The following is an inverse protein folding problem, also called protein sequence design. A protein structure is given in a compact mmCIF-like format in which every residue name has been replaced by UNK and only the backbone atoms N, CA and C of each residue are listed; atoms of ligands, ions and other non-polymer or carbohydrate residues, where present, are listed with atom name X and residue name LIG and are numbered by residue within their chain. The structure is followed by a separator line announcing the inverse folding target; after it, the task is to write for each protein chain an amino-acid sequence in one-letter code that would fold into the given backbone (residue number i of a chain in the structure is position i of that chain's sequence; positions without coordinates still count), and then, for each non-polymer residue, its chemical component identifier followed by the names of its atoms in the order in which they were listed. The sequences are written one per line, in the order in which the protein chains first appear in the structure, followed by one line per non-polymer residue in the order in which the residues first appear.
data_IF_174000062959
#
_entry.id   IF_174000062959
#
_cell.length_a   1.000
_cell.length_b   1.000
_cell.length_c   1.000
_cell.angle_alpha   90.00
_cell.angle_beta   90.00
_cell.angle_gamma   90.00
#
_symmetry.space_group_name_H-M   'P 1'
#
loop_
_entity.id
_entity.type
_entity.pdbx_description
1 polymer ?
#
# COMPACT_ATOMS: atom_id res chain seq x y z
N UNK A 1 39.97 -14.85 0.01
CA UNK A 1 39.34 -14.04 -0.67
C UNK A 1 37.93 -15.03 -1.27
N UNK A 2 37.29 -14.66 -0.86
CA UNK A 2 35.44 -15.14 -1.17
C UNK A 2 35.06 -14.42 -2.43
N UNK A 3 35.00 -15.00 -3.55
CA UNK A 3 34.43 -14.20 -5.07
C UNK A 3 32.69 -14.92 -4.50
N UNK A 4 32.05 -14.21 -4.55
CA UNK A 4 30.35 -13.99 -4.46
C UNK A 4 30.02 -13.33 -6.14
N UNK A 5 29.87 -14.50 -6.56
CA UNK A 5 29.35 -14.13 -8.00
C UNK A 5 27.71 -14.73 -7.99
N UNK A 6 27.25 -13.27 -8.30
CA UNK A 6 25.35 -13.06 -7.94
C UNK A 6 24.97 -13.26 -9.65
N UNK A 7 24.23 -14.52 -9.66
CA UNK A 7 23.79 -14.90 -10.56
C UNK A 7 22.27 -14.72 -10.27
N UNK A 8 21.44 -13.99 -10.94
CA UNK A 8 20.49 -14.08 -10.90
C UNK A 8 19.61 -14.66 -11.86
N UNK A 9 18.81 -16.06 -10.87
CA UNK A 9 18.05 -16.94 -11.34
C UNK A 9 17.01 -16.32 -11.78
N UNK A 10 16.75 -16.45 -13.29
CA UNK A 10 15.06 -16.39 -13.69
C UNK A 10 15.23 -18.14 -14.13
N UNK A 11 14.17 -18.54 -13.29
CA UNK A 11 14.15 -20.17 -13.10
C UNK A 11 12.14 -20.08 -13.26
N UNK A 12 11.61 -20.28 -14.09
CA UNK A 12 10.92 -21.36 -14.64
C UNK A 12 11.03 -22.73 -14.39
N UNK A 13 10.63 -22.93 -13.24
CA UNK A 13 10.83 -24.59 -13.24
C UNK A 13 10.03 -25.74 -13.89
N UNK A 14 10.50 -26.90 -14.98
CA UNK A 14 9.56 -27.67 -14.94
C UNK A 14 10.30 -29.20 -13.79
N UNK A 15 9.11 -29.70 -12.92
CA UNK A 15 9.23 -30.00 -12.24
C UNK A 15 10.35 -31.77 -12.10
N UNK A 16 11.16 -32.01 -11.31
CA UNK A 16 11.48 -33.85 -11.24
C UNK A 16 12.66 -33.38 -10.16
N UNK A 17 12.71 -34.52 -9.09
CA UNK A 17 13.62 -34.49 -8.06
C UNK A 17 14.86 -35.60 -8.57
N UNK A 18 16.29 -34.98 -8.01
CA UNK A 18 17.29 -35.92 -7.87
C UNK A 18 18.20 -35.82 -6.35
N UNK A 19 18.38 -36.85 -5.97
CA UNK A 19 19.11 -36.85 -4.61
C UNK A 19 20.72 -37.05 -5.03
N UNK A 20 21.64 -36.73 -4.28
CA UNK A 20 22.56 -36.83 -4.01
C UNK A 20 23.58 -35.43 -3.46
N UNK A 21 24.18 -35.80 -2.67
CA UNK A 21 25.29 -36.28 -1.75
C UNK A 21 26.58 -35.19 -2.06
N UNK A 22 27.09 -35.03 -0.81
CA UNK A 22 28.30 -34.46 -0.54
C UNK A 22 28.69 -34.33 1.06
N UNK A 23 29.12 -35.84 1.46
CA UNK A 23 29.76 -35.86 2.65
C UNK A 23 30.81 -34.50 3.71
N UNK A 24 29.82 -34.62 4.89
CA UNK A 24 31.12 -34.39 5.43
C UNK A 24 32.37 -34.10 5.95
N UNK A 25 32.51 -32.84 7.16
CA UNK A 25 33.96 -33.42 7.33
C UNK A 25 33.12 -32.28 8.59
N UNK A 26 33.03 -32.54 10.15
CA UNK A 26 33.36 -32.09 11.34
C UNK A 26 33.73 -31.54 11.71
N UNK A 27 33.68 -30.52 12.58
CA UNK A 27 35.05 -29.83 13.89
C UNK A 27 33.92 -29.10 15.23
N UNK A 28 33.62 -30.27 15.98
CA UNK A 28 33.03 -30.09 16.73
C UNK A 28 33.71 -29.28 17.82
N UNK A 29 33.15 -27.69 18.27
CA UNK A 29 33.33 -27.02 19.43
C UNK A 29 32.35 -26.01 20.20
N UNK A 30 32.01 -26.93 20.89
CA UNK A 30 30.24 -26.37 22.31
C UNK A 30 31.12 -26.19 23.08
N UNK A 31 30.50 -24.71 23.82
CA UNK A 31 30.32 -23.75 25.09
C UNK A 31 29.99 -22.30 24.65
N UNK A 32 29.28 -21.90 25.44
CA UNK A 32 27.50 -21.54 25.68
C UNK A 32 27.48 -20.10 26.27
N UNK A 33 25.98 -19.58 26.21
CA UNK A 33 25.58 -18.25 26.33
C UNK A 33 25.09 -17.44 26.65
N UNK A 34 25.75 -15.81 25.81
CA UNK A 34 25.67 -14.84 27.35
C UNK A 34 24.78 -13.87 26.64
N UNK A 35 23.45 -13.97 27.30
CA UNK A 35 22.19 -12.50 26.87
C UNK A 35 22.69 -11.23 26.59
N UNK A 36 21.96 -11.10 25.44
CA UNK A 36 21.16 -9.25 25.14
C UNK A 36 21.93 -8.14 25.64
N UNK A 37 21.18 -7.24 24.59
CA UNK A 37 19.97 -6.74 24.59
C UNK A 37 20.12 -5.99 22.66
N UNK A 38 18.27 -6.13 22.75
CA UNK A 38 17.57 -5.83 21.69
C UNK A 38 18.21 -4.36 21.74
N UNK A 39 18.51 -3.90 19.94
CA UNK A 39 17.99 -2.56 19.29
C UNK A 39 17.28 -3.14 18.36
N UNK A 40 15.94 -3.40 18.45
CA UNK A 40 14.85 -3.32 17.19
C UNK A 40 14.73 -2.07 16.48
N UNK A 41 15.44 -1.73 15.92
CA UNK A 41 14.91 -0.51 15.06
C UNK A 41 13.76 -0.68 13.70
N UNK A 42 12.53 -0.69 14.20
CA UNK A 42 11.44 -0.71 13.06
C UNK A 42 11.43 0.52 12.62
N UNK A 43 11.68 0.62 11.12
CA UNK A 43 11.09 1.73 10.03
C UNK A 43 11.14 1.36 9.27
N UNK A 44 10.04 1.25 8.48
CA UNK A 44 9.04 1.20 7.50
C UNK A 44 9.62 1.54 6.37
N UNK A 45 9.43 0.52 5.07
CA UNK A 45 8.98 1.00 4.05
C UNK A 45 8.47 -0.26 3.11
N UNK A 46 7.01 -0.02 3.41
CA UNK A 46 6.10 -0.96 2.67
C UNK A 46 5.10 -0.75 2.96
N UNK A 47 4.14 -0.08 1.26
CA UNK A 47 3.30 -0.22 1.13
C UNK A 47 2.64 -1.46 0.19
N UNK A 48 2.84 -2.44 0.65
CA UNK A 48 2.01 -3.70 0.59
C UNK A 48 0.76 -3.20 1.42
N UNK A 49 -0.54 -3.28 0.85
CA UNK A 49 -1.77 -3.23 1.49
C UNK A 49 -2.11 -4.62 1.97
N UNK A 50 -1.88 -4.47 3.21
CA UNK A 50 -2.51 -6.05 3.86
C UNK A 50 -3.29 -6.61 2.81
N UNK A 51 -3.71 -7.64 2.34
CA UNK A 51 -5.29 -8.23 2.48
C UNK A 51 -5.63 -8.43 3.21
N UNK A 52 -6.43 -7.27 3.90
CA UNK A 52 -7.07 -8.06 4.99
C UNK A 52 -8.43 -8.48 4.39
N UNK A 53 -8.51 -9.99 4.62
CA UNK A 53 -10.10 -10.63 4.24
C UNK A 53 -10.83 -9.95 4.58
N UNK A 54 -11.79 -9.30 4.65
CA UNK A 54 -12.94 -8.99 5.05
C UNK A 54 -13.71 -9.49 5.18
N UNK A 55 -13.87 -10.36 5.57
CA UNK A 55 -15.47 -11.47 5.82
C UNK A 55 -16.90 -10.85 5.18
N UNK A 56 -17.47 -11.31 4.24
CA UNK A 56 -18.39 -11.07 3.38
C UNK A 56 -19.44 -10.94 4.52
N UNK A 57 -20.13 -9.76 4.22
CA UNK A 57 -21.35 -8.85 4.49
C UNK A 57 -21.80 -7.62 4.08
N UNK A 58 -21.21 -7.08 2.58
CA UNK A 58 -21.40 -5.80 2.20
C UNK A 58 -23.00 -5.05 1.47
N UNK A 59 -23.81 -5.12 2.77
CA UNK A 59 -24.99 -4.62 2.41
C UNK A 59 -24.55 -3.03 2.15
N UNK A 60 -24.19 -3.00 0.76
CA UNK A 60 -24.30 -2.16 -0.34
C UNK A 60 -24.24 -0.55 0.03
N UNK A 61 -23.32 -0.36 0.97
CA UNK A 61 -24.20 1.07 1.31
C UNK A 61 -22.84 1.89 1.13
N UNK A 62 -21.53 1.57 1.36
CA UNK A 62 -20.14 2.37 0.53
C UNK A 62 -20.13 1.64 -0.74
N UNK A 63 -20.93 1.36 -1.71
CA UNK A 63 -20.47 0.41 -3.11
C UNK A 63 -21.07 2.09 -4.00
N UNK A 64 -20.18 2.41 -4.75
CA UNK A 64 -20.85 3.20 -5.41
C UNK A 64 -22.09 3.60 -6.27
N UNK A 65 -22.51 4.35 -7.08
CA UNK A 65 -23.89 3.90 -7.53
C UNK A 65 -23.09 2.66 -9.11
N UNK A 66 -24.31 1.69 -9.39
CA UNK A 66 -23.75 0.82 -10.17
C UNK A 66 -23.94 1.37 -11.87
N UNK A 67 -24.20 2.99 -12.06
CA UNK A 67 -24.22 3.71 -13.27
C UNK A 67 -22.68 4.02 -13.71
N UNK A 68 -21.98 4.06 -12.90
CA UNK A 68 -20.65 4.11 -13.00
C UNK A 68 -20.12 2.99 -13.75
N UNK A 69 -20.14 1.97 -13.96
CA UNK A 69 -19.69 0.45 -14.79
C UNK A 69 -20.00 0.40 -16.17
N UNK A 70 -18.55 0.26 -16.35
CA UNK A 70 -18.23 0.52 -17.89
C UNK A 70 -17.46 1.73 -18.52
N UNK A 71 -17.64 2.87 -17.47
CA UNK A 71 -16.99 3.96 -17.68
C UNK A 71 -15.50 4.01 -18.52
N UNK A 72 -14.97 4.87 -19.65
CA UNK A 72 -13.80 4.51 -19.78
C UNK A 72 -13.19 6.25 -19.70
N UNK A 73 -14.87 7.40 -19.69
CA UNK A 73 -13.61 8.67 -19.10
C UNK A 73 -14.25 8.35 -17.55
N UNK A 74 -13.18 9.46 -16.50
CA UNK A 74 -13.57 9.49 -15.23
C UNK A 74 -14.47 10.54 -15.17
N UNK A 75 -15.54 10.16 -14.73
CA UNK A 75 -16.88 11.16 -13.92
C UNK A 75 -16.42 11.13 -12.34
N UNK A 76 -16.08 11.98 -11.82
CA UNK A 76 -15.72 12.53 -10.40
C UNK A 76 -17.85 12.54 -10.08
N UNK A 77 -18.48 13.41 -10.39
CA UNK A 77 -19.78 13.65 -9.98
C UNK A 77 -20.76 12.05 -10.31
N UNK A 78 -20.39 11.23 -11.06
CA UNK A 78 -20.95 9.95 -10.85
C UNK A 78 -20.84 9.24 -9.66
N UNK A 79 -19.55 9.47 -8.99
CA UNK A 79 -19.78 8.90 -7.30
C UNK A 79 -20.74 9.50 -6.52
N UNK A 80 -21.67 10.68 -6.75
CA UNK A 80 -22.21 11.16 -5.58
C UNK A 80 -23.31 10.29 -4.86
N UNK A 81 -22.93 10.05 -4.00
CA UNK A 81 -24.38 9.82 -3.09
C UNK A 81 -24.65 9.66 -1.91
N UNK A 82 -26.01 9.90 -1.48
CA UNK A 82 -26.60 10.14 -0.09
C UNK A 82 -26.47 8.72 0.60
N UNK A 83 -25.99 8.83 1.73
CA UNK A 83 -26.36 7.84 2.95
C UNK A 83 -27.04 8.20 4.25
N UNK A 84 -27.51 7.67 4.91
CA UNK A 84 -27.77 7.56 6.39
C UNK A 84 -26.99 6.70 7.44
N UNK A 85 -26.56 7.85 8.02
CA UNK A 85 -25.36 7.18 9.31
C UNK A 85 -26.08 7.47 10.49
N UNK A 86 -25.81 7.03 11.57
CA UNK A 86 -25.71 7.14 12.91
C UNK A 86 -24.89 7.75 13.81
N UNK A 87 -25.43 9.20 14.10
CA UNK A 87 -24.66 9.85 14.95
C UNK A 87 -25.04 10.28 16.11
N UNK A 88 -24.26 10.62 16.95
CA UNK A 88 -24.78 10.74 18.55
C UNK A 88 -23.85 12.54 18.76
N UNK A 89 -24.83 13.00 19.45
CA UNK A 89 -25.14 14.43 20.20
C UNK A 89 -24.04 14.90 20.83
N UNK A 90 -22.83 15.36 21.24
CA UNK A 90 -21.87 15.02 22.30
C UNK A 90 -21.27 16.94 22.30
N UNK A 91 -21.26 17.33 23.48
CA UNK A 91 -20.82 18.81 24.09
C UNK A 91 -19.23 19.14 23.58
N UNK A 92 -19.00 20.15 23.28
CA UNK A 92 -17.64 19.96 22.52
C UNK A 92 -16.54 20.14 23.54
N UNK A 93 -16.52 20.08 24.71
CA UNK A 93 -15.34 19.62 25.95
C UNK A 93 -14.87 18.13 25.76
N UNK A 94 -16.23 17.56 25.53
CA UNK A 94 -15.68 16.01 25.94
C UNK A 94 -15.67 15.04 24.92
N UNK A 95 -15.62 15.61 23.43
CA UNK A 95 -15.41 14.85 21.79
C UNK A 95 -14.37 14.65 22.00
N UNK A 96 -12.93 15.03 22.42
CA UNK A 96 -11.59 15.06 22.18
C UNK A 96 -11.07 13.23 23.72
N UNK A 97 -11.84 13.53 24.31
CA UNK A 97 -11.81 12.47 25.07
C UNK A 97 -12.51 11.16 24.55
N UNK A 98 -13.93 11.08 24.06
CA UNK A 98 -15.04 10.66 23.60
C UNK A 98 -14.52 9.68 22.46
N UNK A 99 -13.62 10.69 21.25
CA UNK A 99 -13.23 9.79 20.16
C UNK A 99 -12.37 9.07 20.21
N UNK A 100 -11.16 9.05 21.51
CA UNK A 100 -10.34 8.10 22.08
C UNK A 100 -11.20 6.75 22.03
N UNK A 101 -12.12 6.75 22.65
CA UNK A 101 -12.79 5.40 23.75
C UNK A 101 -13.40 5.11 22.59
N UNK A 102 -14.04 5.79 21.45
CA UNK A 102 -15.35 5.25 20.76
C UNK A 102 -14.43 4.85 19.59
N UNK A 103 -12.64 4.98 18.80
CA UNK A 103 -12.22 5.17 18.04
C UNK A 103 -12.65 3.52 16.80
N UNK A 104 -13.04 2.70 17.34
CA UNK A 104 -13.16 1.63 16.79
C UNK A 104 -14.92 1.82 15.96
N UNK A 105 -15.96 2.59 16.58
CA UNK A 105 -16.87 2.42 16.25
C UNK A 105 -17.04 3.86 15.46
N UNK A 106 -16.21 4.79 15.33
CA UNK A 106 -16.41 5.83 14.53
C UNK A 106 -16.30 5.14 12.84
N UNK A 107 -17.08 6.31 11.83
CA UNK A 107 -16.38 6.28 10.62
C UNK A 107 -15.87 6.58 10.50
N UNK A 108 -14.82 5.49 9.46
CA UNK A 108 -13.38 5.37 8.90
C UNK A 108 -13.59 5.20 7.54
N UNK A 109 -13.56 6.73 6.70
CA UNK A 109 -13.50 6.55 5.39
C UNK A 109 -12.43 7.66 5.07
N UNK A 110 -11.74 8.01 3.67
CA UNK A 110 -10.94 8.86 3.36
C UNK A 110 -11.77 9.99 2.92
N UNK A 111 -10.58 10.84 3.42
CA UNK A 111 -11.39 12.70 3.65
C UNK A 111 -12.19 12.63 4.30
N UNK A 112 -12.80 12.07 4.87
CA UNK A 112 -14.59 12.07 5.62
C UNK A 112 -13.96 12.87 6.76
N UNK A 113 -14.69 13.55 7.63
CA UNK A 113 -14.84 14.40 8.85
C UNK A 113 -15.21 13.23 9.90
N UNK A 114 -14.98 12.61 10.93
CA UNK A 114 -15.96 12.52 12.13
C UNK A 114 -16.47 12.98 13.17
N UNK A 115 -16.28 14.56 12.94
CA UNK A 115 -16.86 15.03 13.40
C UNK A 115 -17.25 15.98 12.78
N UNK A 116 -18.56 16.85 12.61
CA UNK A 116 -19.64 17.74 12.16
C UNK A 116 -20.19 18.85 12.84
N UNK A 117 -20.71 19.60 12.82
CA UNK A 117 -20.74 20.47 13.14
C UNK A 117 -22.35 20.70 13.17
N UNK A 118 -22.64 20.99 14.48
CA UNK A 118 -24.70 21.28 13.95
C UNK A 118 -25.15 22.27 13.81
N UNK A 119 -25.87 22.67 12.42
CA UNK A 119 -26.15 23.88 12.33
C UNK A 119 -27.32 24.47 12.75
N UNK A 120 -27.99 23.41 13.84
CA UNK A 120 -29.07 24.01 14.92
C UNK A 120 -28.32 24.52 16.24
N UNK A 121 -27.17 24.12 16.93
CA UNK A 121 -26.37 23.92 17.97
C UNK A 121 -25.10 24.27 18.14
N UNK A 122 -24.69 25.72 18.59
CA UNK A 122 -23.40 25.85 18.77
C UNK A 122 -22.67 25.20 19.58
N UNK A 123 -23.23 24.77 20.64
CA UNK A 123 -22.69 24.10 21.62
C UNK A 123 -22.04 22.52 21.56
N UNK A 124 -23.31 21.92 20.54
CA UNK A 124 -23.01 20.35 20.64
C UNK A 124 -22.45 20.09 19.11
N UNK A 125 -21.40 18.87 19.25
CA UNK A 125 -20.85 18.96 17.92
C UNK A 125 -22.06 17.20 17.24
N UNK A 126 -21.20 16.83 16.11
CA UNK A 126 -22.29 15.47 15.64
C UNK A 126 -21.22 14.70 15.45
N UNK A 127 -21.30 13.31 16.24
CA UNK A 127 -19.93 12.38 16.20
C UNK A 127 -20.25 11.41 15.26
N UNK A 128 -20.29 11.18 14.09
CA UNK A 128 -20.31 10.27 13.54
C UNK A 128 -19.69 8.68 13.02
N UNK A 129 -20.52 7.71 13.45
CA UNK A 129 -20.68 6.38 14.09
C UNK A 129 -20.65 5.61 12.33
N UNK A 130 -19.94 4.37 12.26
CA UNK A 130 -20.11 3.65 11.65
C UNK A 130 -21.27 2.54 11.50
N UNK A 131 -22.64 2.62 10.74
CA UNK A 131 -23.24 2.14 10.99
C UNK A 131 -23.36 0.57 10.60
N UNK A 132 -22.63 -0.25 10.35
CA UNK A 132 -22.35 -1.65 10.47
C UNK A 132 -22.04 -2.08 11.50
N UNK A 133 -21.33 -1.08 12.63
CA UNK A 133 -20.98 -1.38 14.20
C UNK A 133 -22.20 -1.08 14.85
N UNK A 134 -22.55 0.21 14.81
CA UNK A 134 -24.24 0.86 15.39
C UNK A 134 -24.80 0.95 14.54
N UNK A 135 -25.89 0.48 14.96
CA UNK A 135 -27.23 0.39 14.11
C UNK A 135 -28.68 1.03 15.44
N UNK A 136 -28.01 0.71 16.46
CA UNK A 136 -29.29 1.54 17.72
C UNK A 136 -28.27 1.49 18.66
N UNK A 137 -29.12 1.91 20.09
CA UNK A 137 -28.50 2.31 21.21
C UNK A 137 -27.69 1.07 22.04
N UNK A 138 -28.77 0.06 21.75
CA UNK A 138 -28.36 -1.22 22.25
C UNK A 138 -27.21 -1.88 21.45
N UNK A 139 -26.33 -1.20 20.66
CA UNK A 139 -25.09 -1.50 20.05
C UNK A 139 -23.80 -1.08 20.92
N UNK A 140 -24.26 -0.90 21.52
CA UNK A 140 -23.19 -0.36 22.98
C UNK A 140 -22.80 -1.54 23.58
N UNK A 141 -21.61 -1.51 23.77
CA UNK A 141 -20.99 -1.92 25.05
C UNK A 141 -21.34 -1.39 26.29
N UNK A 142 -21.60 -2.74 27.52
CA UNK A 142 -21.24 -1.80 28.60
C UNK A 142 -20.44 -1.20 29.41
N UNK A 143 -19.13 -1.31 28.66
CA UNK A 143 -18.00 -0.25 28.98
C UNK A 143 -18.54 1.10 28.07
N UNK A 144 -19.38 1.12 27.09
CA UNK A 144 -19.65 2.45 26.56
C UNK A 144 -20.90 3.17 27.12
N UNK A 145 -21.40 2.01 27.78
CA UNK A 145 -22.70 2.85 28.60
C UNK A 145 -21.92 3.80 29.81
N UNK A 146 -20.94 3.20 29.77
CA UNK A 146 -20.43 3.35 31.73
C UNK A 146 -19.16 4.81 31.18
N UNK A 147 -18.66 4.78 30.12
CA UNK A 147 -18.64 6.16 29.69
C UNK A 147 -19.42 7.01 29.76
N UNK A 148 -20.49 6.84 28.92
CA UNK A 148 -21.85 8.15 28.74
C UNK A 148 -22.42 8.56 29.58
N UNK A 149 -22.25 7.33 30.96
CA UNK A 149 -22.77 7.99 31.90
C UNK A 149 -21.58 8.79 33.13
N UNK A 150 -20.42 8.82 33.06
CA UNK A 150 -19.43 9.52 32.84
C UNK A 150 -19.13 10.88 32.79
N UNK A 151 -19.41 10.62 31.56
CA UNK A 151 -19.44 12.19 30.74
C UNK A 151 -20.79 12.47 30.24
N UNK A 152 -21.44 12.55 31.15
CA UNK A 152 -23.14 12.98 30.85
C UNK A 152 -23.65 13.24 29.73
N UNK A 153 -23.03 12.21 28.67
CA UNK A 153 -23.82 11.88 27.36
C UNK A 153 -24.72 10.76 27.77
N UNK A 154 -25.85 11.64 27.13
CA UNK A 154 -27.29 11.09 26.34
C UNK A 154 -26.96 10.40 25.29
N UNK A 155 -27.29 9.37 24.87
CA UNK A 155 -26.59 8.60 24.14
C UNK A 155 -27.85 8.23 22.96
N UNK A 156 -28.43 9.51 22.49
CA UNK A 156 -29.57 9.18 21.59
C UNK A 156 -28.64 9.33 19.96
N UNK A 157 -28.91 8.21 19.40
CA UNK A 157 -28.93 8.26 18.23
C UNK A 157 -29.28 8.52 17.36
N UNK A 158 -28.94 9.66 16.60
CA UNK A 158 -30.20 10.33 15.26
C UNK A 158 -29.26 9.15 13.98
N UNK A 159 -30.42 9.77 13.10
CA UNK A 159 -29.67 9.29 11.72
C UNK A 159 -29.06 10.97 11.05
N UNK A 160 -28.29 10.84 10.31
CA UNK A 160 -27.76 12.19 10.05
C UNK A 160 -27.44 11.85 8.30
N UNK A 161 -28.32 12.52 7.23
CA UNK A 161 -28.08 12.46 5.64
C UNK A 161 -26.77 12.68 5.12
N UNK A 162 -26.00 11.92 5.19
CA UNK A 162 -24.10 12.03 4.64
C UNK A 162 -24.26 12.01 3.12
N UNK A 163 -23.48 13.00 2.67
CA UNK A 163 -23.26 12.89 1.34
C UNK A 163 -21.84 12.25 1.00
N UNK A 164 -21.86 11.53 0.18
CA UNK A 164 -20.40 10.62 -0.11
C UNK A 164 -20.29 11.04 -1.43
N UNK A 165 -18.70 11.70 -1.64
CA UNK A 165 -18.32 11.94 -3.18
C UNK A 165 -16.94 10.98 -3.25
N UNK A 166 -16.55 11.30 -4.53
CA UNK A 166 -15.93 10.94 -5.18
C UNK A 166 -14.33 10.31 -3.90
N UNK A 167 -14.68 11.28 -3.41
CA UNK A 167 -13.48 11.44 -2.28
C UNK A 167 -13.68 10.34 -1.09
N UNK A 168 -14.96 10.13 -0.96
CA UNK A 168 -15.05 9.27 0.39
C UNK A 168 -14.31 7.91 -0.10
N UNK A 169 -14.29 7.50 -1.16
CA UNK A 169 -13.98 6.25 -2.00
C UNK A 169 -12.88 5.83 -1.93
N UNK A 170 -12.11 4.24 -1.41
CA UNK A 170 -10.97 4.10 -1.30
C UNK A 170 -11.14 3.44 -3.20
N UNK A 171 -9.65 3.57 -3.44
CA UNK A 171 -9.36 3.29 -5.11
C UNK A 171 -9.73 2.00 -5.11
N UNK A 172 -10.51 0.80 -4.56
CA UNK A 172 -10.32 -0.19 -4.55
C UNK A 172 -12.13 -0.39 -4.92
N UNK A 173 -12.65 0.73 -4.24
CA UNK A 173 -14.18 0.61 -4.26
C UNK A 173 -14.59 1.23 -5.70
N UNK A 174 -14.29 1.83 -6.10
CA UNK A 174 -14.02 2.78 -7.43
C UNK A 174 -13.94 1.81 -8.45
N UNK A 175 -12.77 1.00 -8.49
CA UNK A 175 -12.45 0.05 -9.70
C UNK A 175 -13.07 -0.63 -9.81
N UNK A 176 -13.63 -1.31 -8.78
CA UNK A 176 -14.55 -2.53 -8.73
C UNK A 176 -16.43 -2.01 -9.07
N UNK A 177 -16.44 -1.23 -8.86
CA UNK A 177 -17.58 0.09 -9.54
C UNK A 177 -17.38 0.01 -10.82
N UNK A 178 -16.44 0.35 -11.41
CA UNK A 178 -16.05 0.82 -12.77
C UNK A 178 -16.38 -0.40 -14.24
N UNK A 179 -15.01 -1.88 -13.15
CA UNK A 179 -15.11 -2.41 -14.08
C UNK A 179 -15.89 -3.40 -14.44
N UNK A 180 -15.93 -3.96 -15.06
CA UNK A 180 -17.49 -5.33 -15.27
C UNK A 180 -17.41 -6.35 -14.64
N UNK A 181 -18.23 -6.82 -13.83
CA UNK A 181 -18.60 -8.04 -12.85
C UNK A 181 -17.95 -9.02 -13.33
N UNK A 182 -16.88 -9.76 -12.12
CA UNK A 182 -15.98 -10.97 -12.47
C UNK A 182 -14.91 -10.78 -13.02
N UNK A 183 -14.29 -9.27 -13.44
CA UNK A 183 -12.71 -9.08 -13.38
C UNK A 183 -12.33 -8.91 -12.17
N UNK A 184 -11.11 -8.97 -12.31
CA UNK A 184 -9.81 -8.70 -11.33
C UNK A 184 -9.98 -7.23 -11.46
N UNK A 185 -10.22 -6.80 -9.74
CA UNK A 185 -9.58 -5.52 -9.72
C UNK A 185 -8.15 -5.36 -9.58
N UNK A 186 -7.31 -4.78 -10.41
CA UNK A 186 -6.03 -4.56 -10.35
C UNK A 186 -5.94 -3.20 -9.82
N UNK A 187 -6.01 -3.39 -8.50
CA UNK A 187 -5.58 -2.40 -7.29
C UNK A 187 -3.84 -2.38 -6.86
N UNK A 188 -3.80 -3.48 -7.07
CA UNK A 188 -2.20 -3.23 -6.57
C UNK A 188 -0.60 -3.00 -7.65
N UNK A 189 0.04 -2.25 -7.70
CA UNK A 189 1.36 -1.61 -7.81
C UNK A 189 2.26 -1.46 -7.60
N UNK A 190 2.94 -1.30 -8.01
CA UNK A 190 4.76 -1.07 -7.77
C UNK A 190 4.98 0.09 -8.29
N UNK A 191 5.23 0.91 -6.60
CA UNK A 191 5.47 2.40 -6.38
C UNK A 191 7.61 2.54 -6.87
N UNK A 192 7.42 3.34 -7.52
CA UNK A 192 9.39 3.77 -7.80
C UNK A 192 9.57 5.31 -7.71
N UNK A 193 9.09 5.78 -6.45
CA UNK A 193 9.25 7.11 -6.38
C UNK A 193 7.78 8.15 -6.29
N UNK A 194 7.93 8.87 -7.57
CA UNK A 194 6.77 8.77 -8.16
C UNK A 194 6.12 8.58 -8.65
N UNK A 195 6.65 7.85 -9.17
CA UNK A 195 5.97 6.54 -10.66
C UNK A 195 5.18 5.58 -9.82
N UNK A 196 3.79 5.19 -10.65
CA UNK A 196 3.18 4.30 -10.11
C UNK A 196 3.22 3.00 -10.95
N UNK A 197 3.90 2.33 -11.27
CA UNK A 197 3.85 1.17 -12.21
C UNK A 197 2.80 -0.43 -11.96
N UNK A 198 2.60 0.03 -13.23
CA UNK A 198 1.00 -1.12 -13.20
C UNK A 198 1.28 -1.87 -14.71
N UNK A 199 0.42 -3.43 -13.98
CA UNK A 199 0.72 -4.69 -14.97
C UNK A 199 -1.21 -4.87 -15.35
N UNK A 200 -1.50 -4.01 -16.12
CA UNK A 200 -3.00 -4.41 -16.51
C UNK A 200 -2.72 -5.45 -17.65
N UNK A 201 -4.05 -6.06 -17.31
CA UNK A 201 -4.56 -7.48 -18.47
C UNK A 201 -4.92 -6.64 -19.54
N UNK A 202 -5.24 -7.51 -20.40
CA UNK A 202 -6.25 -7.28 -21.76
C UNK A 202 -7.28 -6.22 -21.66
N UNK A 203 -7.99 -7.33 -20.62
CA UNK A 203 -9.80 -7.27 -20.31
C UNK A 203 -9.48 -5.41 -19.67
N UNK A 204 -8.00 -5.10 -18.69
CA UNK A 204 -8.75 -3.89 -18.48
C UNK A 204 -7.90 -2.78 -19.31
N UNK A 205 -7.29 -3.21 -20.37
CA UNK A 205 -6.80 -1.96 -21.04
C UNK A 205 -7.71 -1.33 -21.93
N UNK A 206 -8.83 -1.41 -21.83
CA UNK A 206 -9.97 -0.92 -22.37
C UNK A 206 -10.23 0.29 -21.29
N UNK A 207 -10.43 0.33 -20.28
CA UNK A 207 -10.20 1.11 -18.96
C UNK A 207 -9.03 1.71 -18.51
N UNK A 208 -7.62 1.43 -19.27
CA UNK A 208 -6.05 2.15 -18.61
C UNK A 208 -6.53 3.62 -17.90
N UNK A 209 -7.31 4.35 -18.86
CA UNK A 209 -7.10 5.51 -18.43
C UNK A 209 -8.42 6.00 -17.47
N UNK A 210 -8.89 5.44 -16.69
CA UNK A 210 -9.83 5.72 -15.69
C UNK A 210 -9.20 4.60 -14.74
N UNK A 211 -8.10 3.79 -14.33
CA UNK A 211 -7.53 3.00 -13.66
C UNK A 211 -5.95 3.52 -13.21
N UNK A 212 -5.92 4.53 -14.25
CA UNK A 212 -4.17 5.56 -14.17
C UNK A 212 -5.25 6.74 -13.44
N UNK A 213 -6.37 7.46 -14.15
CA UNK A 213 -6.33 8.82 -12.88
C UNK A 213 -6.76 8.21 -11.48
N UNK A 214 -7.56 7.01 -11.06
CA UNK A 214 -7.83 6.90 -10.37
C UNK A 214 -7.10 6.48 -9.39
N UNK A 215 -5.27 5.55 -9.76
CA UNK A 215 -4.51 5.24 -9.30
C UNK A 215 -3.80 7.57 -8.57
N UNK A 216 -3.50 7.77 -9.80
CA UNK A 216 -3.06 9.14 -9.44
C UNK A 216 -3.81 9.92 -8.45
N UNK A 217 -4.89 9.69 -8.28
CA UNK A 217 -5.94 10.52 -7.87
C UNK A 217 -6.05 10.38 -6.16
N UNK A 218 -5.85 8.75 -5.98
CA UNK A 218 -6.11 8.28 -4.66
C UNK A 218 -4.74 8.00 -4.03
N UNK A 219 -3.43 7.99 -4.16
CA UNK A 219 -2.24 7.94 -4.30
C UNK A 219 -1.19 9.10 -3.51
N UNK A 220 -1.39 9.88 -2.64
CA UNK A 220 -0.37 11.25 -2.82
C UNK A 220 0.96 10.84 -2.94
N UNK A 221 1.61 11.89 -3.88
CA UNK A 221 2.65 11.88 -3.86
C UNK A 221 3.40 10.81 -5.12
N UNK A 222 1.96 10.70 -5.99
CA UNK A 222 2.34 9.65 -7.45
C UNK A 222 1.50 10.73 -8.21
N UNK A 223 2.65 11.43 -9.02
CA UNK A 223 2.51 11.89 -9.97
C UNK A 223 2.60 11.54 -11.34
N UNK A 224 2.60 10.37 -11.55
CA UNK A 224 2.79 9.73 -13.27
C UNK A 224 2.28 8.37 -12.62
N UNK A 225 1.39 7.92 -13.44
CA UNK A 225 1.12 5.83 -13.78
C UNK A 225 1.63 5.52 -14.99
N UNK A 226 2.43 4.32 -15.25
CA UNK A 226 2.45 3.81 -16.08
C UNK A 226 1.91 2.66 -16.43
N UNK A 227 1.90 1.96 -17.79
CA UNK A 227 1.93 0.54 -17.51
C UNK A 227 2.61 0.05 -18.24
N UNK A 228 3.08 -0.97 -17.81
CA UNK A 228 4.13 -2.13 -18.69
C UNK A 228 3.24 -2.45 -20.05
N UNK A 229 4.35 -2.32 -20.94
CA UNK A 229 3.64 -2.78 -22.81
C UNK A 229 4.56 -3.85 -22.85
N UNK A 230 3.69 -5.37 -23.53
CA UNK A 230 4.19 -6.89 -23.64
C UNK A 230 5.70 -6.51 -24.50
N UNK A 231 5.90 -5.39 -25.37
CA UNK A 231 6.67 -5.18 -26.62
C UNK A 231 8.39 -5.08 -25.85
N UNK A 232 9.03 -6.47 -25.90
CA UNK A 232 10.21 -6.55 -25.23
C UNK A 232 11.15 -6.25 -26.30
N UNK A 233 11.40 -4.78 -26.36
CA UNK A 233 12.73 -4.12 -27.81
C UNK A 233 13.97 -3.98 -26.88
N UNK A 234 15.10 -4.76 -27.09
CA UNK A 234 16.11 -4.26 -26.99
C UNK A 234 17.44 -4.85 -26.29
N UNK A 235 18.69 -5.57 -26.57
CA UNK A 235 19.52 -5.86 -25.23
C UNK A 235 19.80 -5.37 -24.19
N UNK A 236 18.78 -4.50 -23.50
CA UNK A 236 18.90 -3.82 -22.20
C UNK A 236 17.79 -4.42 -21.58
N UNK A 237 16.81 -5.20 -22.08
CA UNK A 237 15.51 -5.30 -21.53
C UNK A 237 14.90 -4.22 -21.02
N UNK A 238 14.70 -2.84 -21.86
CA UNK A 238 13.86 -1.95 -21.10
C UNK A 238 12.33 -2.35 -21.65
N UNK A 239 11.78 -2.13 -20.58
CA UNK A 239 9.87 -2.26 -21.03
C UNK A 239 9.70 -0.92 -21.64
N UNK A 240 8.82 -1.31 -22.59
CA UNK A 240 8.25 0.32 -23.17
C UNK A 240 7.27 0.59 -22.49
N UNK A 241 7.03 1.59 -21.64
CA UNK A 241 5.96 1.76 -21.03
C UNK A 241 5.01 3.06 -21.50
N UNK A 242 3.65 3.08 -21.88
CA UNK A 242 2.82 3.83 -21.69
C UNK A 242 2.38 4.23 -20.35
N UNK A 243 2.59 6.06 -20.52
CA UNK A 243 1.66 6.69 -19.48
C UNK A 243 0.19 6.58 -19.60
N UNK A 244 -0.42 6.06 -18.42
CA UNK A 244 -2.01 6.41 -18.31
C UNK A 244 -2.59 7.35 -17.51
N UNK A 245 -1.80 8.19 -16.91
CA UNK A 245 -2.51 9.16 -15.88
C UNK A 245 -1.29 10.36 -15.61
N UNK A 246 -0.80 11.67 -15.46
CA UNK A 246 -0.03 12.52 -15.16
C UNK A 246 0.71 12.86 -15.93
N UNK A 247 2.07 12.88 -15.21
CA UNK A 247 3.24 13.42 -16.19
C UNK A 247 4.04 12.37 -16.85
N UNK A 248 5.09 12.93 -17.48
CA UNK A 248 5.81 11.92 -18.32
C UNK A 248 7.25 11.54 -18.10
N UNK A 249 7.35 12.50 -16.60
CA UNK A 249 8.43 12.20 -16.30
C UNK A 249 9.14 11.19 -15.27
N UNK A 250 10.30 10.39 -15.98
CA UNK A 250 10.61 9.07 -15.57
C UNK A 250 11.51 9.18 -14.36
N UNK A 251 11.90 10.30 -14.38
CA UNK A 251 13.46 10.87 -13.64
C UNK A 251 12.99 10.61 -12.39
N UNK A 252 13.34 9.39 -11.21
CA UNK A 252 13.05 8.76 -10.08
C UNK A 252 13.85 9.23 -9.59
N UNK A 253 13.71 8.83 -7.89
CA UNK A 253 14.26 9.66 -6.62
C UNK A 253 13.46 7.86 -5.65
N UNK A 254 14.27 7.40 -5.24
CA UNK A 254 14.05 5.71 -4.77
C UNK A 254 14.50 5.58 -3.42
N UNK A 255 14.64 5.67 -2.33
CA UNK A 255 15.71 4.76 -1.17
C UNK A 255 14.84 3.66 -0.88
N UNK A 256 16.21 2.81 -0.92
CA UNK A 256 16.66 1.18 -0.53
C UNK A 256 17.06 1.25 0.39
N UNK A 257 17.17 0.40 1.07
CA UNK A 257 18.16 0.11 2.35
C UNK A 257 19.18 1.28 2.53
N UNK A 258 18.40 2.37 3.25
CA UNK A 258 19.04 3.50 3.67
C UNK A 258 20.14 4.58 2.30
N UNK A 259 20.02 3.78 1.36
CA UNK A 259 20.95 4.42 0.28
C UNK A 259 19.65 5.00 -0.84
N UNK A 260 19.69 6.49 -1.37
CA UNK A 260 18.98 7.06 -2.47
C UNK A 260 19.68 7.06 -4.13
N UNK A 261 18.63 6.49 -4.52
CA UNK A 261 18.91 6.18 -6.09
C UNK A 261 17.94 7.09 -7.12
N UNK A 262 18.85 7.83 -7.72
CA UNK A 262 17.87 8.40 -8.72
C UNK A 262 18.73 7.89 -10.22
N UNK A 263 17.22 7.91 -10.82
CA UNK A 263 17.84 7.35 -12.14
C UNK A 263 16.54 7.16 -12.92
N UNK A 264 16.17 7.34 -14.49
CA UNK A 264 15.20 7.40 -15.32
C UNK A 264 14.91 6.37 -15.69
N UNK A 265 13.98 5.92 -15.16
CA UNK A 265 13.19 4.45 -14.93
C UNK A 265 12.71 3.72 -16.37
N UNK A 266 12.39 4.86 -17.55
CA UNK A 266 12.24 4.37 -18.73
C UNK A 266 14.14 3.20 -19.44
N UNK A 267 14.99 3.75 -19.10
CA UNK A 267 16.20 3.40 -19.27
C UNK A 267 17.05 2.13 -18.20
N UNK A 268 16.29 2.17 -17.55
CA UNK A 268 16.48 1.31 -16.28
C UNK A 268 15.61 -0.02 -15.77
N UNK A 269 16.27 -1.08 -15.03
CA UNK A 269 15.45 -2.28 -14.65
C UNK A 269 15.56 -2.07 -12.89
N UNK A 270 14.61 -1.70 -12.79
CA UNK A 270 14.01 -1.33 -11.13
C UNK A 270 13.52 -2.38 -10.39
N UNK A 271 13.35 -3.40 -9.48
CA UNK A 271 12.51 -3.88 -8.88
C UNK A 271 12.26 -3.28 -7.16
N UNK A 272 11.73 -2.90 -6.74
CA UNK A 272 11.63 -2.71 -5.28
C UNK A 272 11.64 -3.97 -4.59
N UNK A 273 11.03 -5.07 -4.85
CA UNK A 273 10.47 -5.91 -4.35
C UNK A 273 11.88 -6.88 -4.12
N UNK A 274 13.09 -6.57 -4.65
CA UNK A 274 14.03 -6.92 -4.59
C UNK A 274 15.25 -6.18 -3.47
N UNK A 275 14.43 -5.67 -2.81
CA UNK A 275 15.48 -4.67 -1.56
C UNK A 275 15.89 -5.58 -0.29
N UNK A 276 15.30 -6.70 0.63
CA UNK A 276 15.08 -7.85 1.16
C UNK A 276 16.37 -8.37 0.84
N UNK A 277 16.40 -9.26 -0.65
CA UNK A 277 17.29 -10.44 -0.99
C UNK A 277 18.90 -9.37 -1.18
N UNK A 278 18.66 -7.88 -1.49
CA UNK A 278 19.62 -6.84 -1.76
C UNK A 278 20.51 -6.73 -0.27
N UNK A 279 19.58 -6.71 1.09
CA UNK A 279 20.24 -6.36 2.31
C UNK A 279 20.93 -7.48 2.73
N UNK A 280 20.08 -8.66 2.55
CA UNK A 280 20.29 -10.33 2.27
C UNK A 280 22.00 -10.19 2.23
N UNK A 281 21.85 -10.16 1.12
CA UNK A 281 23.25 -10.37 0.38
C UNK A 281 24.46 -9.39 0.69
N UNK A 282 24.00 -8.14 0.97
CA UNK A 282 24.84 -7.07 1.53
C UNK A 282 25.58 -7.19 2.90
N UNK A 283 24.33 -8.30 3.95
CA UNK A 283 24.52 -8.22 5.24
C UNK A 283 25.87 -9.54 5.48
N UNK A 284 25.58 -10.40 4.43
CA UNK A 284 26.48 -11.72 4.13
C UNK A 284 28.14 -11.20 4.13
N UNK A 285 28.27 -10.37 3.54
CA UNK A 285 29.58 -9.51 3.22
C UNK A 285 30.44 -8.91 4.31
N UNK A 286 32.23 -9.81 4.39
CA UNK A 286 32.67 -9.02 5.37
C UNK A 286 33.70 -8.12 5.07
N UNK A 287 34.31 -7.49 5.70
CA UNK A 287 35.61 -6.55 5.81
C UNK A 287 36.66 -6.92 4.66
N UNK A 288 37.23 -6.44 3.66
CA UNK A 288 38.22 -7.14 2.79
C UNK A 288 37.24 -8.14 1.72
N UNK A 289 36.10 -8.33 1.60
CA UNK A 289 35.22 -8.79 0.62
C UNK A 289 35.47 -8.46 -0.53
N UNK A 290 35.58 -8.91 -1.66
CA UNK A 290 35.62 -8.31 -3.30
C UNK A 290 34.12 -8.73 -3.86
N UNK A 291 33.28 -7.51 -4.27
CA UNK A 291 32.34 -7.92 -4.72
C UNK A 291 32.58 -7.27 -6.44
N UNK A 292 32.18 -8.44 -7.19
CA UNK A 292 32.08 -8.79 -8.47
C UNK A 292 30.81 -8.66 -8.80
N UNK A 293 29.84 -7.84 -9.89
CA UNK A 293 28.41 -7.25 -10.00
C UNK A 293 28.41 -6.96 -11.39
N UNK A 294 28.18 -8.47 -11.89
CA UNK A 294 28.19 -8.41 -13.29
C UNK A 294 26.85 -7.52 -14.10
N UNK A 295 25.76 -7.54 -13.34
CA UNK A 295 24.63 -6.70 -14.03
C UNK A 295 24.32 -5.62 -12.97
N UNK A 296 25.59 -4.76 -12.66
CA UNK A 296 25.19 -3.90 -11.61
C UNK A 296 23.97 -2.54 -11.77
N UNK A 297 23.36 -2.55 -13.03
CA UNK A 297 22.30 -1.78 -13.07
C UNK A 297 22.52 -0.22 -12.61
N UNK A 298 22.15 0.14 -11.94
CA UNK A 298 21.98 1.60 -10.94
C UNK A 298 22.69 1.24 -9.78
N UNK A 299 23.19 0.20 -9.21
CA UNK A 299 24.23 -0.21 -8.46
C UNK A 299 23.41 -0.78 -7.17
N UNK A 300 22.07 -1.59 -6.83
CA UNK A 300 21.39 -1.76 -5.59
C UNK A 300 22.60 -2.74 -4.86
N UNK A 301 23.96 -3.58 -5.18
CA UNK A 301 24.14 -3.98 -4.60
C UNK A 301 26.13 -3.12 -4.78
N UNK A 302 26.24 -2.68 -5.94
CA UNK A 302 27.66 -2.14 -5.51
C UNK A 302 27.52 -0.41 -4.62
N UNK A 303 26.68 0.16 -4.33
CA UNK A 303 26.46 1.13 -3.83
C UNK A 303 26.93 0.81 -2.02
N UNK A 304 25.77 0.01 -1.55
CA UNK A 304 25.95 -0.52 -0.29
C UNK A 304 26.68 -1.25 0.05
N UNK A 305 27.62 -1.90 -0.85
CA UNK A 305 28.86 -2.76 -0.46
C UNK A 305 29.68 -1.58 -0.29
N UNK A 306 30.20 -0.83 -0.82
CA UNK A 306 31.04 0.51 -1.21
C UNK A 306 30.86 1.38 0.49
N UNK A 307 29.76 1.54 0.87
CA UNK A 307 29.24 2.35 2.20
C UNK A 307 29.76 1.41 3.37
N UNK A 308 29.92 0.09 2.92
CA UNK A 308 30.80 -0.40 4.19
C UNK A 308 32.15 -1.00 3.76
N UNK A 309 32.77 0.08 3.09
CA UNK A 309 34.28 0.16 3.06
C UNK A 309 34.74 -1.38 2.13
N UNK A 310 34.00 -1.56 1.73
CA UNK A 310 34.87 -2.46 0.59
C UNK A 310 34.79 -2.62 -0.64
N UNK A 311 35.67 -3.15 -1.25
CA UNK A 311 36.35 -2.81 -2.59
C UNK A 311 35.01 -3.41 -3.89
N UNK A 312 34.38 -2.64 -4.38
CA UNK A 312 33.81 -3.66 -5.01
C UNK A 312 34.14 -3.08 -6.78
N UNK A 313 34.01 -3.86 -7.77
CA UNK A 313 33.91 -3.47 -9.22
C UNK A 313 33.04 -4.22 -10.05
N UNK A 314 32.29 -3.35 -10.60
CA UNK A 314 31.42 -3.07 -11.65
C UNK A 314 31.52 -3.22 -13.06
N UNK A 315 31.01 -4.22 -13.95
CA UNK A 315 31.09 -3.54 -14.92
C UNK A 315 29.97 -3.40 -15.91
#
# INVERSE_FOLDING_TARGET
MRILSLLHFSGNLPNTPIAGVLSTLGLSFWCPPLLSPNISSTRSCFCAMEEMQDSHNDMGLYTPNPEVRGMTCLNRDAFNKTIHVPVIKVKKEIINRLMKSLKHRLIQRPSLKRVIEDPKDEVNKLVLLDPYKVKSIDSFAESDHVLFKQFDVSPQVSQYELQLTYENFKCEEILRAVLPKGQDVTSGFSRVGHIAHMNLRDHQLPYKNVIGQVILDKNPGITSVVNKTNTIDSAYRNFQMEVLAGEENMITKVKENYVTYEFDFSKVYWNPRLATEHDRIIGLLKARDVLFDVFAGVGPFAIPAAKKKLHGVCQ
#
